data_IF_139740466202
#
_entry.id   IF_139740466202
#
_cell.length_a   1.000
_cell.length_b   1.000
_cell.length_c   1.000
_cell.angle_alpha   90.00
_cell.angle_beta   90.00
_cell.angle_gamma   90.00
#
_symmetry.space_group_name_H-M   'P 1'
#
loop_
_entity.id
_entity.type
_entity.pdbx_description
1 polymer ?
#
# COMPACT_ATOMS: atom_id res chain seq x y z
N UNK A 1 34.04 13.50 -33.11
CA UNK A 1 32.60 12.60 -32.78
C UNK A 1 32.09 11.65 -33.08
N UNK A 2 32.17 10.84 -31.83
CA UNK A 2 31.97 9.23 -31.72
C UNK A 2 30.88 9.26 -31.02
N UNK A 3 29.78 9.30 -31.55
CA UNK A 3 28.79 8.90 -31.29
C UNK A 3 28.59 7.28 -30.40
N UNK A 4 29.02 7.22 -29.13
CA UNK A 4 28.62 5.80 -28.39
C UNK A 4 27.37 4.77 -28.98
N UNK A 5 27.17 4.16 -30.10
CA UNK A 5 26.18 3.00 -29.85
C UNK A 5 26.12 2.15 -28.51
N UNK A 6 24.90 2.60 -27.73
CA UNK A 6 24.27 1.87 -27.20
C UNK A 6 23.80 0.29 -28.17
N UNK A 7 24.00 -0.38 -27.39
CA UNK A 7 23.94 -1.94 -27.39
C UNK A 7 22.71 -2.03 -26.43
N UNK A 8 21.40 -2.46 -26.62
CA UNK A 8 20.44 -2.53 -25.30
C UNK A 8 20.62 -3.96 -24.95
N UNK A 9 21.06 -3.24 -24.22
CA UNK A 9 21.29 -5.03 -22.88
C UNK A 9 20.13 -5.41 -23.01
N UNK A 10 19.50 -6.62 -23.46
CA UNK A 10 18.32 -7.16 -22.85
C UNK A 10 18.22 -7.50 -21.18
N UNK A 11 17.48 -6.92 -20.55
CA UNK A 11 17.55 -7.13 -18.91
C UNK A 11 16.29 -8.24 -18.96
N UNK A 12 16.00 -8.93 -17.88
CA UNK A 12 15.15 -9.63 -17.37
C UNK A 12 15.21 -9.36 -16.28
N UNK A 13 13.34 -8.49 -16.14
CA UNK A 13 12.79 -7.98 -14.82
C UNK A 13 12.05 -9.23 -14.04
N UNK A 14 12.65 -10.07 -13.02
CA UNK A 14 11.44 -10.81 -12.75
C UNK A 14 11.16 -10.38 -11.00
N UNK A 15 10.09 -10.28 -10.47
CA UNK A 15 9.62 -9.91 -9.15
C UNK A 15 8.48 -11.20 -8.70
N UNK A 16 8.32 -11.35 -6.88
CA UNK A 16 7.36 -11.98 -6.38
C UNK A 16 6.81 -11.12 -5.67
N UNK A 17 5.67 -11.32 -4.83
CA UNK A 17 4.83 -10.91 -4.12
C UNK A 17 4.86 -11.93 -3.13
N UNK A 18 5.21 -12.07 -1.82
CA UNK A 18 4.80 -13.15 -1.08
C UNK A 18 4.30 -12.62 0.26
N UNK A 19 2.42 -13.16 0.23
CA UNK A 19 2.26 -13.00 1.24
C UNK A 19 2.38 -13.54 2.47
N UNK A 20 2.98 -13.07 3.93
CA UNK A 20 3.22 -13.69 4.98
C UNK A 20 1.83 -13.20 5.90
N UNK A 21 1.22 -14.74 6.19
CA UNK A 21 0.28 -14.73 7.23
C UNK A 21 0.28 -14.28 8.57
N UNK A 22 0.45 -12.90 9.33
CA UNK A 22 0.51 -12.73 10.48
C UNK A 22 -0.93 -12.47 10.86
N UNK A 23 -1.85 -13.55 11.91
CA UNK A 23 -2.73 -12.99 12.77
C UNK A 23 -2.02 -11.80 13.09
N UNK A 24 -2.84 -10.46 13.11
CA UNK A 24 -3.01 -9.59 13.91
C UNK A 24 -4.02 -9.47 14.94
N UNK A 25 -3.79 -9.77 15.98
CA UNK A 25 -4.39 -10.31 17.68
C UNK A 25 -4.71 -8.44 18.08
N UNK A 26 -5.88 -7.60 17.54
CA UNK A 26 -5.87 -6.58 18.22
C UNK A 26 -5.65 -5.58 17.78
N UNK A 27 -6.43 -4.74 17.28
CA UNK A 27 -5.94 -3.04 17.12
C UNK A 27 -5.69 -2.40 18.24
N UNK A 28 -5.50 -1.50 18.70
CA UNK A 28 -4.61 -0.55 20.28
C UNK A 28 -5.04 0.44 19.37
N UNK A 29 -5.71 1.49 20.13
CA UNK A 29 -6.65 2.78 19.97
C UNK A 29 -5.84 3.96 18.94
N UNK A 30 -6.29 4.67 18.30
CA UNK A 30 -5.16 5.41 17.72
C UNK A 30 -4.83 6.78 18.31
N UNK A 31 -3.79 6.49 18.89
CA UNK A 31 -3.15 8.52 19.23
C UNK A 31 -1.80 8.38 18.39
N UNK A 32 -1.70 9.76 18.50
CA UNK A 32 -1.14 10.50 17.35
C UNK A 32 0.39 9.34 16.93
N UNK A 33 0.91 9.10 15.70
CA UNK A 33 1.75 8.86 15.74
C UNK A 33 3.30 10.01 14.80
N UNK A 34 3.85 10.58 15.60
CA UNK A 34 4.46 11.59 14.82
C UNK A 34 5.37 10.49 14.65
N UNK A 35 6.64 11.01 13.54
CA UNK A 35 7.67 10.05 13.47
C UNK A 35 8.93 10.15 14.51
N UNK A 36 9.33 8.89 14.13
CA UNK A 36 10.43 8.50 15.21
C UNK A 36 11.89 8.27 14.35
N UNK A 37 12.79 9.16 14.27
CA UNK A 37 13.76 9.10 13.91
C UNK A 37 14.94 7.94 13.64
N UNK A 38 15.29 7.44 12.72
CA UNK A 38 16.25 6.31 12.46
C UNK A 38 16.90 6.03 12.98
N UNK A 39 17.11 4.46 14.04
CA UNK A 39 17.96 3.62 14.15
C UNK A 39 19.12 2.90 13.27
N UNK A 40 20.60 2.78 13.56
CA UNK A 40 21.00 2.56 12.65
C UNK A 40 20.97 0.68 13.04
N UNK A 41 21.24 -0.21 10.84
CA UNK A 41 21.46 -1.28 11.21
C UNK A 41 22.36 -1.85 12.13
N UNK A 42 22.03 -3.40 12.55
CA UNK A 42 23.08 -4.60 13.63
C UNK A 42 24.11 -4.77 12.58
N UNK A 43 25.52 -4.87 12.29
CA UNK A 43 26.48 -5.11 11.60
C UNK A 43 26.19 -6.77 11.20
N UNK A 44 26.51 -6.94 9.71
CA UNK A 44 26.16 -8.48 9.00
C UNK A 44 26.99 -9.65 9.30
N UNK A 45 26.71 -9.81 10.37
CA UNK A 45 27.72 -11.61 11.26
C UNK A 45 26.88 -12.09 11.93
N UNK A 46 25.63 -11.19 12.07
CA UNK A 46 24.64 -11.41 13.10
C UNK A 46 23.57 -12.47 11.76
N UNK A 47 23.29 -11.78 11.04
CA UNK A 47 22.27 -11.93 9.84
C UNK A 47 23.08 -13.88 9.10
N UNK A 48 24.15 -14.30 9.55
CA UNK A 48 24.90 -15.21 8.88
C UNK A 48 24.47 -16.37 9.55
N UNK A 49 24.76 -16.05 11.24
CA UNK A 49 24.85 -17.00 11.79
C UNK A 49 23.15 -17.43 12.56
N UNK A 50 21.86 -16.94 12.34
CA UNK A 50 20.21 -16.80 12.30
C UNK A 50 20.21 -18.02 11.16
N UNK A 51 20.84 -18.02 10.04
CA UNK A 51 20.55 -18.45 8.88
C UNK A 51 20.91 -20.39 8.68
N UNK A 52 21.94 -20.26 9.13
CA UNK A 52 22.47 -21.61 9.71
C UNK A 52 21.36 -22.43 10.58
N UNK A 53 21.08 -22.07 11.59
CA UNK A 53 20.04 -22.68 12.81
C UNK A 53 18.62 -23.21 12.07
N UNK A 54 18.39 -22.59 11.09
CA UNK A 54 16.90 -23.00 10.36
C UNK A 54 17.21 -23.77 9.16
N UNK A 55 17.89 -25.00 9.40
CA UNK A 55 17.76 -26.01 8.53
C UNK A 55 17.61 -27.56 9.23
N UNK A 56 16.34 -27.67 9.74
CA UNK A 56 15.31 -28.91 10.55
C UNK A 56 14.74 -28.58 9.87
N UNK A 57 14.00 -29.29 8.67
CA UNK A 57 12.91 -29.74 8.28
C UNK A 57 11.74 -29.86 9.25
N UNK A 58 11.23 -28.50 9.77
CA UNK A 58 10.24 -28.56 10.69
C UNK A 58 8.71 -28.42 10.23
N UNK A 59 7.71 -29.85 10.51
CA UNK A 59 6.81 -29.95 9.92
C UNK A 59 5.71 -28.50 9.60
N UNK A 60 5.08 -28.47 8.40
CA UNK A 60 4.71 -27.30 8.20
C UNK A 60 3.71 -26.59 8.98
N UNK A 61 3.75 -26.13 9.72
CA UNK A 61 2.68 -25.30 10.33
C UNK A 61 1.59 -25.23 9.88
N UNK A 62 0.31 -25.78 9.92
CA UNK A 62 -1.07 -25.99 9.62
C UNK A 62 -1.63 -24.40 9.65
N UNK A 63 -1.48 -24.34 8.07
CA UNK A 63 -1.84 -22.85 7.89
C UNK A 63 -3.51 -22.39 8.44
N UNK A 64 -3.44 -21.37 9.03
CA UNK A 64 -4.26 -20.93 10.42
C UNK A 64 -5.52 -21.27 9.66
N UNK A 65 -6.39 -21.29 10.33
CA UNK A 65 -7.59 -21.66 9.31
C UNK A 65 -8.61 -20.10 9.62
N UNK A 66 -9.02 -20.07 8.31
CA UNK A 66 -9.47 -18.68 7.53
C UNK A 66 -10.08 -18.11 9.15
N UNK A 67 -9.95 -16.62 9.43
CA UNK A 67 -10.44 -15.96 10.27
C UNK A 67 -11.98 -16.17 9.71
N UNK A 68 -13.00 -16.58 10.22
CA UNK A 68 -14.38 -16.23 9.79
C UNK A 68 -14.71 -14.40 10.32
N UNK A 69 -14.80 -13.70 9.07
CA UNK A 69 -15.16 -12.42 9.13
C UNK A 69 -16.54 -12.66 9.82
N UNK A 70 -16.34 -12.02 10.92
CA UNK A 70 -16.64 -11.17 11.88
C UNK A 70 -17.87 -11.20 11.36
N UNK A 71 -19.46 -11.37 11.78
CA UNK A 71 -20.47 -10.81 11.36
C UNK A 71 -20.53 -9.53 11.69
N UNK A 72 -20.89 -8.44 10.61
CA UNK A 72 -20.84 -7.00 11.16
C UNK A 72 -21.81 -6.94 12.44
N UNK A 73 -21.10 -6.55 13.25
CA UNK A 73 -21.91 -5.87 14.52
C UNK A 73 -23.12 -5.46 14.37
N UNK A 74 -24.20 -5.91 15.01
CA UNK A 74 -25.75 -5.44 14.88
C UNK A 74 -25.84 -4.39 15.40
N UNK A 75 -25.11 -3.95 16.23
CA UNK A 75 -24.92 -2.65 17.61
C UNK A 75 -24.78 -1.51 16.88
N UNK A 76 -25.05 -0.42 17.46
CA UNK A 76 -24.68 1.11 16.91
C UNK A 76 -23.06 1.23 16.87
N UNK A 77 -22.79 1.75 15.81
CA UNK A 77 -21.40 2.66 16.08
C UNK A 77 -20.39 2.56 17.07
N UNK A 78 -19.21 2.00 17.11
CA UNK A 78 -18.23 1.90 18.58
C UNK A 78 -17.94 3.31 18.46
N UNK A 79 -18.47 4.80 18.01
CA UNK A 79 -18.40 6.10 18.12
C UNK A 79 -18.81 6.63 19.07
N UNK A 80 -17.69 7.24 19.81
CA UNK A 80 -18.30 8.59 20.94
C UNK A 80 -18.67 7.46 22.36
N UNK A 81 -19.91 8.07 22.81
CA UNK A 81 -20.64 7.61 23.77
C UNK A 81 -21.53 6.73 23.24
N UNK A 82 -22.00 6.01 24.31
CA UNK A 82 -22.84 4.35 23.89
C UNK A 82 -24.38 5.11 23.12
N UNK A 83 -25.00 5.58 24.19
CA UNK A 83 -26.30 6.59 24.00
C UNK A 83 -26.55 7.34 22.94
N UNK A 84 -25.39 7.73 22.58
CA UNK A 84 -25.72 8.54 20.86
C UNK A 84 -26.65 7.98 20.03
N UNK A 85 -27.70 9.15 19.73
CA UNK A 85 -28.37 8.58 18.62
C UNK A 85 -28.17 8.95 17.10
N UNK A 86 -28.10 7.34 16.80
CA UNK A 86 -28.00 6.70 15.24
C UNK A 86 -28.70 6.96 14.26
N UNK A 87 -28.47 7.34 13.35
CA UNK A 87 -29.42 7.17 12.25
C UNK A 87 -29.16 6.40 10.90
N UNK A 88 -29.41 5.24 10.13
CA UNK A 88 -28.85 4.79 9.34
C UNK A 88 -30.56 4.95 7.77
N UNK A 89 -29.75 4.86 7.06
CA UNK A 89 -30.40 5.06 5.16
C UNK A 89 -29.48 4.16 4.73
N UNK A 90 -30.08 3.04 3.90
CA UNK A 90 -29.91 1.77 3.13
C UNK A 90 -30.11 1.92 1.88
N UNK A 91 -29.23 2.08 0.79
CA UNK A 91 -30.28 2.43 -0.23
C UNK A 91 -29.44 1.29 -1.11
N UNK A 92 -30.21 0.40 -2.04
CA UNK A 92 -29.56 -0.38 -3.08
C UNK A 92 -28.81 0.32 -4.17
N UNK A 93 -27.86 -0.20 -4.39
CA UNK A 93 -27.20 0.51 -5.88
C UNK A 93 -27.21 -0.23 -6.43
N UNK A 94 -27.10 -1.78 -7.12
CA UNK A 94 -27.41 -2.51 -7.80
C UNK A 94 -27.67 -3.71 -6.95
N UNK A 95 -28.15 -5.22 -7.80
CA UNK A 95 -28.15 -6.24 -7.21
C UNK A 95 -26.78 -6.78 -6.53
N UNK A 96 -27.06 -7.05 -5.49
CA UNK A 96 -25.66 -7.74 -4.30
C UNK A 96 -24.89 -6.15 -3.50
N UNK A 97 -25.48 -5.34 -4.27
CA UNK A 97 -24.45 -4.01 -3.83
C UNK A 97 -25.38 -2.58 -2.92
N UNK A 98 -24.73 -2.47 -1.72
CA UNK A 98 -25.87 -1.54 -1.12
C UNK A 98 -24.69 -0.18 -0.67
N UNK A 99 -25.18 1.09 -0.70
CA UNK A 99 -25.14 1.85 0.11
C UNK A 99 -25.85 2.13 1.55
N UNK A 100 -24.99 2.05 2.88
CA UNK A 100 -25.46 2.55 4.18
C UNK A 100 -24.83 3.95 4.79
N UNK A 101 -26.00 5.04 4.41
CA UNK A 101 -25.20 6.39 5.08
C UNK A 101 -25.95 6.39 6.73
N UNK A 102 -24.69 6.40 7.62
CA UNK A 102 -25.20 6.20 9.24
C UNK A 102 -24.59 7.79 9.68
N UNK A 103 -25.52 8.44 10.44
CA UNK A 103 -25.46 10.01 11.18
C UNK A 103 -25.82 9.23 12.77
N UNK A 104 -24.39 9.18 12.99
CA UNK A 104 -24.64 9.38 14.72
C UNK A 104 -23.99 10.79 15.50
N UNK A 105 -24.61 10.85 16.37
CA UNK A 105 -24.65 12.05 17.34
C UNK A 105 -24.80 13.46 16.68
N UNK A 106 -24.91 14.27 17.24
CA UNK A 106 -24.98 15.76 16.54
C UNK A 106 -24.60 17.11 17.43
N UNK A 107 -24.91 18.12 16.82
CA UNK A 107 -23.85 18.89 17.30
C UNK A 107 -22.84 19.65 16.52
N UNK A 108 -22.17 20.93 16.25
CA UNK A 108 -21.40 21.28 16.02
C UNK A 108 -19.79 21.05 16.95
N UNK A 109 -18.80 20.93 16.44
CA UNK A 109 -17.61 20.62 17.03
C UNK A 109 -16.40 21.69 16.59
N UNK A 110 -15.98 22.31 17.61
CA UNK A 110 -14.66 23.25 17.37
C UNK A 110 -13.51 22.73 16.86
N UNK A 111 -12.95 22.89 15.44
CA UNK A 111 -11.85 22.37 14.95
C UNK A 111 -11.22 21.46 15.22
N UNK A 112 -10.87 22.28 16.55
CA UNK A 112 -9.27 21.63 16.83
C UNK A 112 -9.81 20.02 18.28
N UNK A 113 -11.02 19.96 18.11
CA UNK A 113 -11.81 18.69 19.06
C UNK A 113 -12.40 17.55 18.04
N UNK A 114 -12.14 18.00 16.60
CA UNK A 114 -12.94 16.72 15.79
C UNK A 114 -12.30 15.32 15.93
N UNK A 115 -10.78 15.12 15.70
CA UNK A 115 -10.44 13.48 16.30
C UNK A 115 -10.34 13.40 18.03
N UNK A 116 -11.65 14.29 18.59
CA UNK A 116 -11.43 13.69 20.03
C UNK A 116 -12.72 13.95 20.68
N UNK A 117 -13.46 14.38 19.76
CA UNK A 117 -15.07 14.60 20.39
C UNK A 117 -15.40 13.47 21.10
N UNK A 118 -16.49 12.98 22.22
CA UNK A 118 -17.05 12.30 22.17
C UNK A 118 -18.73 12.34 22.03
N UNK A 119 -19.06 13.41 20.87
CA UNK A 119 -20.47 13.35 21.16
C UNK A 119 -20.74 13.33 19.29
N UNK A 120 -19.81 13.27 18.17
CA UNK A 120 -20.49 13.71 16.81
C UNK A 120 -19.93 15.35 16.85
N UNK A 121 -20.92 15.47 15.74
CA UNK A 121 -21.31 14.36 14.50
C UNK A 121 -20.59 13.23 13.66
N UNK A 122 -20.61 12.31 13.31
CA UNK A 122 -20.10 11.34 12.55
C UNK A 122 -21.31 11.19 11.45
N UNK A 123 -20.23 11.04 10.57
CA UNK A 123 -20.89 10.63 8.65
C UNK A 123 -20.13 9.12 8.20
N UNK A 124 -20.83 8.39 8.21
CA UNK A 124 -19.98 7.46 7.74
C UNK A 124 -20.59 6.62 6.52
N UNK A 125 -20.06 5.91 5.31
CA UNK A 125 -20.66 5.81 4.27
C UNK A 125 -20.28 4.50 3.90
N UNK A 126 -21.06 3.22 4.50
CA UNK A 126 -20.80 1.97 4.17
C UNK A 126 -21.19 1.47 2.80
N UNK A 127 -20.16 0.61 1.91
CA UNK A 127 -20.77 0.25 0.58
C UNK A 127 -20.24 -1.06 1.11
N UNK A 128 -21.55 -2.35 0.82
CA UNK A 128 -21.31 -3.14 1.07
C UNK A 128 -22.17 -3.98 -0.17
N UNK A 129 -20.37 -4.87 -0.74
CA UNK A 129 -20.63 -5.63 -1.53
C UNK A 129 -20.57 -7.34 -1.67
N UNK A 130 -22.20 -8.10 -2.10
CA UNK A 130 -22.24 -9.54 -1.57
C UNK A 130 -21.76 -9.78 -3.06
N UNK A 131 -20.40 -10.68 -2.70
CA UNK A 131 -20.07 -11.61 -3.62
C UNK A 131 -20.88 -12.57 -4.25
N UNK A 132 -21.44 -13.27 -3.47
CA UNK A 132 -22.53 -14.37 -4.39
C UNK A 132 -23.66 -13.54 -5.34
N UNK A 133 -23.88 -12.39 -4.89
CA UNK A 133 -25.40 -11.88 -5.94
C UNK A 133 -24.74 -10.78 -6.52
N UNK A 134 -23.63 -9.95 -6.39
CA UNK A 134 -22.83 -8.84 -7.23
C UNK A 134 -22.44 -9.36 -8.53
N UNK A 135 -23.13 -9.11 -9.55
CA UNK A 135 -22.92 -9.05 -10.75
C UNK A 135 -21.37 -7.49 -10.99
N UNK A 136 -20.41 -8.19 -10.68
CA UNK A 136 -19.12 -6.72 -11.14
C UNK A 136 -17.87 -7.07 -10.83
N UNK A 137 -16.58 -5.91 -10.89
CA UNK A 137 -15.39 -6.75 -10.23
C UNK A 137 -15.01 -5.60 -9.42
N UNK A 138 -14.27 -5.30 -8.01
CA UNK A 138 -13.04 -4.49 -7.97
C UNK A 138 -12.41 -4.25 -8.18
N UNK A 139 -11.93 -3.04 -8.94
CA UNK A 139 -10.15 -2.81 -9.20
C UNK A 139 -9.97 -1.75 -8.30
N UNK A 140 -8.63 -1.48 -8.72
CA UNK A 140 -7.94 -0.71 -8.19
C UNK A 140 -7.40 0.29 -9.52
N UNK A 141 -7.38 1.46 -9.22
CA UNK A 141 -7.27 2.74 -10.57
C UNK A 141 -6.22 3.89 -9.90
N UNK A 142 -5.49 4.29 -11.00
CA UNK A 142 -4.93 5.49 -10.81
C UNK A 142 -5.73 6.43 -12.44
N UNK A 143 -4.98 7.88 -12.58
CA UNK A 143 -5.17 8.68 -12.87
C UNK A 143 -4.78 8.20 -14.59
N UNK A 144 -4.35 9.18 -15.26
CA UNK A 144 -3.49 9.69 -16.57
C UNK A 144 -1.58 8.58 -15.94
N UNK A 145 -1.66 9.30 -14.28
CA UNK A 145 -0.04 9.29 -13.75
C UNK A 145 -0.18 8.63 -12.84
N UNK A 146 0.72 8.07 -11.96
CA UNK A 146 0.50 7.50 -10.82
C UNK A 146 1.05 8.77 -10.11
N UNK A 147 2.09 9.42 -10.80
CA UNK A 147 2.46 10.39 -10.01
C UNK A 147 1.75 12.19 -10.23
N UNK A 148 0.35 11.80 -9.69
CA UNK A 148 -0.51 13.22 -10.28
C UNK A 148 -1.72 12.65 -9.69
N UNK A 149 -2.21 14.06 -8.66
CA UNK A 149 -3.31 13.43 -7.84
C UNK A 149 -4.56 13.58 -8.38
N UNK A 150 -5.09 12.50 -8.79
CA UNK A 150 -7.03 12.45 -8.82
C UNK A 150 -7.71 12.35 -7.89
N UNK A 151 -8.61 13.35 -8.14
CA UNK A 151 -10.19 13.09 -7.07
C UNK A 151 -10.70 11.21 -7.16
N UNK A 152 -10.97 11.17 -6.32
CA UNK A 152 -11.95 10.05 -6.24
C UNK A 152 -13.07 9.90 -7.34
N UNK A 153 -13.86 11.02 -7.10
CA UNK A 153 -15.18 11.33 -8.17
C UNK A 153 -15.07 11.04 -9.35
N UNK A 154 -13.20 11.53 -9.92
CA UNK A 154 -13.09 11.76 -11.38
C UNK A 154 -12.90 10.51 -12.02
N UNK A 155 -11.70 9.88 -10.49
CA UNK A 155 -11.69 8.37 -10.86
C UNK A 155 -12.76 7.30 -11.15
N UNK A 156 -13.78 7.39 -10.38
CA UNK A 156 -14.75 6.65 -10.48
C UNK A 156 -15.75 6.80 -11.76
N UNK A 157 -15.65 8.02 -12.16
CA UNK A 157 -16.28 8.58 -13.64
C UNK A 157 -15.85 8.08 -15.12
N UNK A 158 -14.37 8.15 -14.57
CA UNK A 158 -13.16 7.81 -15.85
C UNK A 158 -13.10 6.45 -15.65
N UNK A 159 -13.75 5.52 -14.71
CA UNK A 159 -14.04 3.86 -14.88
C UNK A 159 -15.36 3.45 -15.13
N UNK A 160 -16.41 4.16 -15.23
CA UNK A 160 -17.57 3.99 -15.08
C UNK A 160 -18.08 3.17 -13.71
N UNK A 161 -17.58 3.55 -12.94
CA UNK A 161 -17.71 2.72 -12.00
C UNK A 161 -18.96 2.76 -11.08
N UNK A 162 -19.64 2.51 -10.33
CA UNK A 162 -21.57 1.80 -9.45
C UNK A 162 -20.67 2.99 -8.47
N UNK A 163 -19.77 3.02 -7.81
CA UNK A 163 -19.72 3.39 -6.43
C UNK A 163 -17.86 3.57 -6.75
N UNK A 164 -17.19 4.34 -5.83
CA UNK A 164 -15.75 4.21 -5.70
C UNK A 164 -15.29 4.90 -4.33
N UNK A 165 -14.39 4.72 -3.51
CA UNK A 165 -13.86 5.12 -2.63
C UNK A 165 -11.70 5.70 -2.34
N UNK A 166 -11.39 6.23 -1.74
CA UNK A 166 -9.87 6.74 -1.82
C UNK A 166 -9.35 5.06 -1.49
N UNK A 167 -8.04 4.97 -2.51
CA UNK A 167 -7.20 3.77 -2.10
C UNK A 167 -6.23 4.32 -0.79
N UNK A 168 -4.56 3.76 -1.01
CA UNK A 168 -3.53 3.75 0.03
C UNK A 168 -3.37 4.90 0.29
N UNK A 169 -2.10 5.13 0.58
CA UNK A 169 -1.53 6.34 0.95
C UNK A 169 -0.71 6.49 -0.13
N UNK A 170 -0.34 7.83 -0.45
CA UNK A 170 0.59 8.78 -1.65
C UNK A 170 1.62 9.30 -0.67
N UNK A 171 2.11 9.62 -1.74
CA UNK A 171 3.21 10.88 -1.40
C UNK A 171 2.30 12.37 -1.94
N UNK A 172 1.91 13.46 -0.78
CA UNK A 172 1.54 14.74 -0.96
C UNK A 172 2.23 15.46 -0.94
N UNK A 173 3.20 15.50 0.12
CA UNK A 173 4.70 17.05 0.05
C UNK A 173 5.86 15.65 -0.55
N UNK A 174 6.85 16.77 -0.61
CA UNK A 174 7.57 16.92 -1.53
C UNK A 174 7.90 17.45 -3.08
N UNK A 175 8.70 16.85 -4.20
CA UNK A 175 8.58 17.32 -5.35
C UNK A 175 7.52 16.73 -5.75
N UNK A 176 6.66 18.25 -6.13
CA UNK A 176 5.49 17.99 -6.71
C UNK A 176 5.73 17.44 -7.99
N UNK A 177 6.61 16.55 -9.30
CA UNK A 177 6.76 16.42 -10.10
C UNK A 177 6.01 14.79 -10.20
N UNK A 178 6.11 13.90 -8.23
CA UNK A 178 6.38 12.64 -7.84
C UNK A 178 4.81 12.45 -7.22
N UNK A 179 3.54 13.55 -7.02
CA UNK A 179 3.19 14.13 -5.86
C UNK A 179 1.55 12.79 -6.68
N UNK A 180 1.58 12.05 -5.84
CA UNK A 180 0.44 10.97 -6.33
C UNK A 180 1.13 9.28 -5.70
N UNK A 181 2.48 9.35 -5.64
CA UNK A 181 3.09 8.40 -6.01
C UNK A 181 2.76 7.15 -4.77
N UNK A 182 2.08 6.12 -5.14
CA UNK A 182 1.97 5.41 -3.53
C UNK A 182 3.04 5.04 -3.01
N UNK A 183 2.64 5.00 -1.66
CA UNK A 183 3.21 4.91 -0.56
C UNK A 183 2.88 3.42 0.74
N UNK A 184 4.14 2.28 0.14
CA UNK A 184 3.26 0.73 0.13
C UNK A 184 2.79 0.00 -1.25
N UNK A 185 2.96 -1.08 -0.31
CA UNK A 185 2.70 -2.02 -1.84
C UNK A 185 1.67 -1.65 -2.53
N UNK A 186 1.48 -1.72 -3.93
CA UNK A 186 0.39 -1.27 -5.25
C UNK A 186 1.16 -2.54 -6.17
N UNK A 187 -0.11 -3.35 -6.02
CA UNK A 187 -0.39 -4.22 -7.42
C UNK A 187 -1.62 -3.88 -7.91
N UNK A 188 -1.37 -3.89 -9.87
CA UNK A 188 -2.68 -4.14 -10.25
C UNK A 188 -2.63 -4.76 -11.50
N UNK A 189 -3.41 -5.70 -12.15
CA UNK A 189 -3.05 -6.57 -13.09
C UNK A 189 -2.06 -7.41 -13.26
N UNK A 190 -1.92 -7.73 -12.06
CA UNK A 190 -0.84 -8.92 -11.68
C UNK A 190 0.92 -8.25 -11.54
N UNK A 191 0.77 -6.50 -11.81
CA UNK A 191 2.19 -6.25 -12.25
C UNK A 191 2.38 -5.21 -10.21
N UNK A 192 3.53 -5.42 -10.10
CA UNK A 192 3.74 -4.35 -8.78
C UNK A 192 4.62 -2.94 -9.39
N UNK A 193 3.69 -2.60 -8.71
CA UNK A 193 4.14 -0.89 -8.94
C UNK A 193 4.32 -0.08 -8.11
N UNK A 194 4.48 -0.18 -6.80
CA UNK A 194 5.58 0.25 -5.73
C UNK A 194 5.15 -1.09 -4.90
N UNK A 195 6.79 -1.49 -4.16
CA UNK A 195 6.69 -2.34 -2.85
C UNK A 195 6.24 -1.90 -1.63
N UNK A 196 6.47 -3.05 -0.89
CA UNK A 196 6.29 -2.35 0.51
C UNK A 196 7.13 -1.58 1.56
N UNK A 197 6.47 -0.64 2.14
CA UNK A 197 7.16 0.96 2.83
C UNK A 197 8.26 -0.06 3.63
N UNK A 198 8.36 -1.20 4.15
CA UNK A 198 9.17 -1.60 5.06
C UNK A 198 8.81 -1.49 6.20
N UNK A 199 7.49 -0.88 6.76
CA UNK A 199 6.72 -0.29 7.97
C UNK A 199 6.38 -1.37 8.50
N UNK A 200 6.14 -1.37 10.49
CA UNK A 200 5.43 -2.73 10.49
C UNK A 200 3.93 -2.05 10.87
N UNK A 201 3.73 -1.05 10.40
CA UNK A 201 2.45 -0.37 10.49
C UNK A 201 1.28 -0.34 8.99
N UNK A 202 2.32 -0.90 8.11
CA UNK A 202 1.46 -1.33 6.87
C UNK A 202 0.76 -2.80 7.18
N UNK A 203 -0.32 -2.80 6.35
CA UNK A 203 -1.38 -3.47 6.42
C UNK A 203 -1.89 -3.14 5.00
N UNK A 204 -1.62 -4.50 3.77
CA UNK A 204 -2.37 -4.39 2.62
C UNK A 204 -3.42 -5.32 2.36
N UNK A 205 -4.20 -4.76 1.64
CA UNK A 205 -5.52 -5.42 1.32
C UNK A 205 -5.16 -5.51 -0.28
N UNK A 206 -5.10 -7.29 -0.50
CA UNK A 206 -5.29 -7.17 -1.83
C UNK A 206 -5.90 -8.17 -2.32
N UNK A 207 -6.57 -8.10 -3.85
CA UNK A 207 -7.59 -8.74 -4.25
C UNK A 207 -6.75 -9.53 -5.34
N UNK A 208 -7.55 -10.84 -5.38
CA UNK A 208 -7.19 -11.79 -6.45
C UNK A 208 -8.79 -12.20 -7.04
N UNK A 209 -8.73 -11.39 -8.43
CA UNK A 209 -9.89 -11.62 -8.74
C UNK A 209 -10.22 -12.64 -9.59
N UNK A 210 -9.37 -13.48 -9.70
CA UNK A 210 -9.10 -15.17 -10.22
C UNK A 210 -9.57 -16.32 -9.33
N UNK A 211 -9.12 -16.06 -8.27
CA UNK A 211 -9.59 -16.67 -7.08
C UNK A 211 -10.56 -15.99 -6.24
N UNK A 212 -11.63 -15.09 -6.74
CA UNK A 212 -12.54 -14.21 -6.32
C UNK A 212 -12.10 -14.21 -4.22
N UNK A 213 -10.98 -13.77 -3.94
CA UNK A 213 -10.59 -13.93 -2.77
C UNK A 213 -9.76 -12.36 -2.42
N UNK A 214 -9.91 -12.39 -1.18
CA UNK A 214 -9.53 -11.15 -0.58
C UNK A 214 -8.87 -11.87 0.72
N UNK A 215 -7.32 -10.67 0.80
CA UNK A 215 -6.18 -11.20 1.56
C UNK A 215 -6.02 -9.27 2.41
N UNK A 216 -6.27 -9.83 3.88
CA UNK A 216 -5.51 -8.63 4.77
C UNK A 216 -4.19 -9.27 5.14
N UNK A 217 -3.25 -8.73 5.17
CA UNK A 217 -1.87 -8.36 5.95
C UNK A 217 -1.15 -8.03 5.62
N UNK A 218 0.23 -8.53 5.88
CA UNK A 218 1.52 -8.06 6.06
C UNK A 218 2.20 -9.00 4.54
N UNK A 219 3.07 -8.21 3.51
CA UNK A 219 3.48 -8.49 2.57
C UNK A 219 5.02 -8.62 2.61
N UNK A 220 5.73 -9.89 2.12
CA UNK A 220 7.04 -9.71 1.45
C UNK A 220 6.93 -9.45 -0.19
N UNK A 221 8.43 -8.35 -0.23
CA UNK A 221 8.82 -8.69 -1.92
C UNK A 221 9.82 -8.41 -2.28
N UNK A 222 10.47 -9.33 -2.94
CA UNK A 222 11.77 -9.71 -3.66
C UNK A 222 11.73 -9.13 -5.13
N UNK A 223 12.31 -8.43 -5.81
CA UNK A 223 12.78 -8.10 -7.49
C UNK A 223 14.22 -8.09 -7.68
N UNK A 224 14.17 -8.64 -8.67
CA UNK A 224 15.39 -8.76 -9.23
C UNK A 224 15.53 -8.73 -10.47
N UNK A 225 16.91 -8.35 -10.99
CA UNK A 225 17.68 -7.75 -12.46
C UNK A 225 18.58 -8.96 -12.74
N UNK A 226 18.69 -9.46 -13.73
CA UNK A 226 19.41 -10.24 -14.25
C UNK A 226 19.98 -9.94 -15.59
N UNK A 227 21.25 -10.08 -15.46
CA UNK A 227 22.23 -10.08 -16.70
C UNK A 227 21.87 -11.04 -18.09
N UNK A 228 21.45 -11.19 -18.60
CA UNK A 228 20.79 -11.74 -19.27
C UNK A 228 22.36 -12.61 -20.14
N UNK A 229 23.87 -11.91 -20.25
CA UNK A 229 24.99 -12.45 -21.14
C UNK A 229 25.58 -13.11 -19.67
N UNK A 230 24.64 -13.32 -18.44
CA UNK A 230 25.97 -14.60 -17.40
C UNK A 230 26.75 -13.56 -16.47
N UNK A 231 26.13 -11.85 -16.52
CA UNK A 231 27.52 -11.20 -15.52
C UNK A 231 26.73 -10.72 -13.93
N UNK A 232 25.78 -11.75 -13.48
CA UNK A 232 25.57 -11.50 -12.14
C UNK A 232 23.70 -11.03 -12.32
N UNK A 233 23.70 -11.05 -11.07
CA UNK A 233 22.48 -10.55 -10.61
C UNK A 233 22.63 -9.23 -9.57
N UNK A 234 21.21 -8.42 -9.88
CA UNK A 234 21.11 -6.90 -8.75
C UNK A 234 19.68 -7.64 -8.08
N UNK A 235 19.56 -7.28 -6.73
CA UNK A 235 18.36 -6.36 -6.47
C UNK A 235 18.00 -5.62 -6.22
N UNK A 236 16.64 -5.59 -6.96
CA UNK A 236 15.83 -3.82 -6.84
C UNK A 236 15.59 -3.51 -5.58
N UNK A 237 15.71 -2.64 -4.91
CA UNK A 237 15.71 -2.00 -3.86
C UNK A 237 14.28 -1.27 -3.95
N UNK A 238 13.37 -0.96 -5.07
CA UNK A 238 12.87 0.14 -5.44
C UNK A 238 12.06 -0.38 -6.87
N UNK A 239 10.73 0.09 -6.94
CA UNK A 239 9.98 0.35 -7.96
C UNK A 239 9.08 1.29 -8.23
N UNK A 240 9.15 1.98 -9.41
CA UNK A 240 8.61 3.17 -10.03
C UNK A 240 8.60 4.81 -8.34
N UNK A 241 9.94 5.13 -8.22
CA UNK A 241 10.11 5.57 -6.63
C UNK A 241 10.96 6.71 -7.69
N UNK A 242 11.00 7.65 -7.16
CA UNK A 242 12.00 9.25 -7.52
C UNK A 242 13.46 8.81 -7.34
N UNK A 243 14.14 8.68 -8.52
CA UNK A 243 15.57 8.61 -8.37
C UNK A 243 16.16 9.38 -7.24
N UNK A 244 17.26 8.49 -6.08
CA UNK A 244 17.89 9.10 -5.29
C UNK A 244 19.51 9.52 -5.94
N UNK A 245 19.69 10.84 -5.85
CA UNK A 245 20.45 10.87 -6.32
C UNK A 245 21.63 11.12 -4.80
N UNK A 246 22.51 10.81 -5.01
CA UNK A 246 23.63 11.40 -3.21
C UNK A 246 23.65 12.49 -2.92
N UNK A 247 24.30 13.05 -1.76
CA UNK A 247 23.96 14.51 -1.56
C UNK A 247 25.64 15.11 -2.52
N UNK A 248 26.28 14.34 -2.93
CA UNK A 248 27.38 15.07 -3.34
C UNK A 248 27.27 15.17 -5.15
N UNK A 249 26.29 14.10 -5.40
CA UNK A 249 26.03 14.41 -7.14
C UNK A 249 24.81 15.41 -7.23
N UNK A 250 24.15 16.21 -6.24
CA UNK A 250 22.76 16.56 -6.55
C UNK A 250 23.53 18.16 -6.94
N UNK A 251 24.63 18.51 -6.72
CA UNK A 251 24.89 19.47 -6.52
C UNK A 251 26.49 19.96 -8.00
N UNK A 252 26.53 18.70 -8.72
CA UNK A 252 27.29 18.64 -9.48
C UNK A 252 26.75 19.10 -10.49
N UNK A 253 27.75 20.89 -10.51
CA UNK A 253 27.43 21.42 -12.10
C UNK A 253 28.63 20.48 -12.94
N UNK A 254 28.00 20.32 -14.41
CA UNK A 254 29.21 19.36 -15.62
C UNK A 254 30.21 19.79 -14.96
N UNK A 255 31.12 20.88 -14.35
CA UNK A 255 32.45 21.15 -14.37
C UNK A 255 33.19 20.13 -12.80
N UNK A 256 32.65 19.71 -11.93
CA UNK A 256 32.77 18.98 -10.78
C UNK A 256 32.28 18.00 -10.56
N UNK A 257 32.87 17.06 -11.16
CA UNK A 257 32.55 15.74 -11.87
C UNK A 257 33.53 14.41 -10.08
N UNK A 258 32.54 14.70 -8.70
CA UNK A 258 32.96 13.67 -8.17
C UNK A 258 32.44 12.15 -8.86
N UNK A 259 32.96 11.37 -8.73
CA UNK A 259 32.38 9.43 -9.53
C UNK A 259 31.55 9.39 -8.85
N UNK A 260 30.07 9.84 -9.41
CA UNK A 260 28.87 10.09 -9.84
C UNK A 260 28.91 8.60 -10.20
N UNK A 261 28.46 7.37 -10.00
CA UNK A 261 27.90 6.09 -10.39
C UNK A 261 27.12 6.58 -11.73
N UNK A 262 27.72 5.79 -13.01
CA UNK A 262 27.05 6.57 -14.09
C UNK A 262 25.31 6.18 -13.70
N UNK A 263 24.30 7.06 -14.39
CA UNK A 263 23.22 6.19 -14.53
C UNK A 263 22.49 5.53 -14.78
N UNK A 264 21.95 4.86 -13.34
CA UNK A 264 21.68 3.43 -13.53
C UNK A 264 21.88 2.41 -12.22
N UNK A 265 23.28 3.01 -11.66
CA UNK A 265 24.17 2.57 -10.79
C UNK A 265 23.23 3.16 -9.15
N UNK A 266 22.67 2.28 -8.90
CA UNK A 266 22.28 2.53 -6.95
C UNK A 266 23.33 2.49 -6.21
N UNK A 267 23.94 3.53 -5.99
CA UNK A 267 24.90 2.97 -5.04
C UNK A 267 24.78 2.61 -3.30
N UNK A 268 25.25 1.44 -3.27
CA UNK A 268 25.12 0.70 -2.18
C UNK A 268 25.44 1.98 -0.95
#
# INVERSE_FOLDING_TARGET
>A
MDLCRFRPAALLLTGAVLATGAAATGFPGSAGASSPAATPAPPSDLLSKLISEVTDPAESPAEPAPERIRRPATGPLPLGRPDLRERRRTEQLAPGVTLTVIHRGQGKVKKGRIASTRTGPWLVNVLTIDPEQADGRLVTTYGRSMATLDRTTALARRANALAGVNGSFFSLHGDRRYAGLPVGLTIRDGRVLSKPSGTSQEVTLALDSDANALRIGRFAWTGEVRSRSGGGSLTLSRVNSPPTVPNGCALATAAAKPRCAGSGQLAE
#
